data_IF_665363000511
#
_entry.id   IF_665363000511
#
_cell.length_a   1.000
_cell.length_b   1.000
_cell.length_c   1.000
_cell.angle_alpha   90.00
_cell.angle_beta   90.00
_cell.angle_gamma   90.00
#
_symmetry.space_group_name_H-M   'P 1'
#
loop_
_entity.id
_entity.type
_entity.pdbx_description
1 polymer ?
#
# COMPACT_ATOMS: atom_id res chain seq x y z
N UNK A 1 37.50 115.45 7.07
CA UNK A 1 36.58 115.78 6.43
C UNK A 1 35.34 114.90 6.12
N UNK A 2 34.81 114.53 7.08
CA UNK A 2 32.74 114.32 6.95
C UNK A 2 32.85 112.84 6.30
N UNK A 3 31.86 111.92 7.19
CA UNK A 3 30.59 111.25 7.51
C UNK A 3 30.29 109.91 6.42
N UNK A 4 29.97 109.25 6.85
CA UNK A 4 28.69 108.85 8.10
C UNK A 4 28.70 107.27 7.13
N UNK A 5 28.75 106.38 8.25
CA UNK A 5 27.41 105.84 8.79
C UNK A 5 26.26 104.93 7.92
N UNK A 6 25.91 103.77 7.83
CA UNK A 6 24.94 103.08 8.60
C UNK A 6 24.97 101.93 8.23
N UNK A 7 24.74 101.13 9.20
CA UNK A 7 24.15 100.09 10.10
C UNK A 7 22.77 99.67 9.72
N UNK A 8 22.89 98.03 9.85
CA UNK A 8 21.46 97.46 9.83
C UNK A 8 21.47 96.70 8.84
N UNK A 9 20.78 95.30 8.55
CA UNK A 9 20.53 94.62 9.99
C UNK A 9 20.52 93.17 10.01
N UNK A 10 20.72 92.54 10.81
CA UNK A 10 20.21 91.31 11.29
C UNK A 10 18.86 90.68 10.71
N UNK A 11 19.09 89.76 10.47
CA UNK A 11 17.91 88.45 9.93
C UNK A 11 18.86 87.01 10.04
N UNK A 12 18.85 86.84 10.82
CA UNK A 12 19.18 85.14 10.84
C UNK A 12 17.96 84.04 10.24
N UNK A 13 18.74 83.35 8.86
CA UNK A 13 18.01 82.30 8.77
C UNK A 13 18.92 81.26 8.92
N UNK A 14 18.95 80.61 9.94
CA UNK A 14 20.13 79.12 10.46
C UNK A 14 19.29 77.76 9.22
N UNK A 15 19.38 78.12 7.86
CA UNK A 15 18.77 76.48 7.66
C UNK A 15 20.07 75.71 7.84
N UNK A 16 19.61 74.66 8.90
CA UNK A 16 20.08 73.65 8.95
C UNK A 16 20.48 72.85 7.41
N UNK A 17 21.51 73.30 6.94
CA UNK A 17 21.80 72.20 5.60
C UNK A 17 22.61 70.40 6.58
N UNK A 18 21.26 69.86 6.34
CA UNK A 18 21.24 68.55 6.25
C UNK A 18 22.28 68.38 5.72
N UNK A 19 23.50 67.53 6.07
CA UNK A 19 24.26 67.30 6.09
C UNK A 19 23.92 65.74 4.58
N UNK A 20 23.37 65.67 3.40
CA UNK A 20 23.70 64.99 2.59
C UNK A 20 24.57 63.96 2.63
N UNK A 21 25.30 63.12 3.35
CA UNK A 21 26.24 62.35 2.71
C UNK A 21 26.03 62.53 1.11
N UNK A 22 26.43 62.99 0.04
CA UNK A 22 26.73 63.03 -1.44
C UNK A 22 27.71 61.80 -1.22
N UNK A 23 27.75 60.60 -1.22
CA UNK A 23 28.62 59.55 -1.11
C UNK A 23 28.67 59.20 -2.72
N UNK A 24 29.69 59.45 -3.59
CA UNK A 24 30.59 59.72 -5.13
C UNK A 24 30.40 57.41 -4.72
N UNK A 25 29.48 57.24 -5.78
CA UNK A 25 29.83 55.56 -5.53
C UNK A 25 31.25 55.11 -6.03
N UNK A 26 31.73 56.02 -6.72
CA UNK A 26 32.97 55.85 -7.30
C UNK A 26 34.36 56.32 -6.27
N UNK A 27 33.89 56.77 -5.13
CA UNK A 27 34.67 57.07 -3.94
C UNK A 27 35.03 56.12 -2.97
N UNK A 28 33.44 55.16 -2.82
CA UNK A 28 33.57 54.19 -2.13
C UNK A 28 34.29 52.87 -2.56
N UNK A 29 33.77 52.88 -4.18
CA UNK A 29 34.73 51.79 -4.82
C UNK A 29 36.24 51.91 -4.99
N UNK A 30 36.83 53.41 -4.85
CA UNK A 30 38.09 53.57 -4.59
C UNK A 30 38.40 52.90 -3.19
N UNK A 31 37.98 53.56 -2.03
CA UNK A 31 37.93 53.16 -0.88
C UNK A 31 38.30 51.82 -0.98
N UNK A 32 37.46 51.03 -1.22
CA UNK A 32 37.12 49.36 -1.20
C UNK A 32 38.34 48.74 -1.80
N UNK A 33 38.52 49.53 -3.03
CA UNK A 33 39.81 48.99 -3.99
C UNK A 33 41.43 49.36 -2.87
N UNK A 34 41.29 49.74 -2.25
CA UNK A 34 42.31 50.71 -1.61
C UNK A 34 42.78 49.17 -0.24
N UNK A 35 41.23 48.92 0.36
CA UNK A 35 41.46 48.26 1.14
C UNK A 35 41.24 46.55 0.94
N UNK A 36 41.72 46.06 -0.45
CA UNK A 36 41.09 45.02 -0.77
C UNK A 36 41.90 43.89 0.09
N UNK A 37 42.91 44.14 0.61
CA UNK A 37 43.98 42.89 1.21
C UNK A 37 42.64 42.45 2.38
N UNK A 38 42.03 43.08 2.87
CA UNK A 38 40.37 42.71 3.97
C UNK A 38 39.98 41.87 3.32
N UNK A 39 38.82 42.19 1.98
CA UNK A 39 38.57 41.76 0.86
C UNK A 39 38.93 40.18 1.03
N UNK A 40 40.36 40.20 0.52
CA UNK A 40 41.13 38.73 0.71
C UNK A 40 41.63 37.79 1.74
N UNK A 41 41.68 38.33 3.02
CA UNK A 41 41.59 37.87 3.79
C UNK A 41 40.30 37.69 4.40
N UNK A 42 39.21 38.19 4.11
CA UNK A 42 37.83 37.67 4.66
C UNK A 42 37.63 36.36 3.69
N UNK A 43 37.63 36.43 2.43
CA UNK A 43 37.42 35.94 1.53
C UNK A 43 38.33 34.78 1.68
N UNK A 44 39.54 34.11 1.84
CA UNK A 44 40.13 33.40 2.41
C UNK A 44 39.72 32.67 3.61
N UNK A 45 39.26 33.45 4.88
CA UNK A 45 38.91 32.78 6.11
C UNK A 45 37.58 32.53 5.85
N UNK A 46 36.51 32.98 5.28
CA UNK A 46 34.89 32.49 5.03
C UNK A 46 35.10 31.03 4.14
N UNK A 47 36.26 31.36 2.70
CA UNK A 47 36.71 30.38 2.12
C UNK A 47 37.16 28.61 2.79
N UNK A 48 38.14 29.20 3.66
CA UNK A 48 38.57 28.26 4.67
C UNK A 48 37.23 27.54 5.09
N UNK A 49 36.56 28.22 5.89
CA UNK A 49 35.59 27.94 7.15
C UNK A 49 34.72 26.80 5.93
N UNK A 50 34.03 27.22 4.62
CA UNK A 50 33.38 27.24 3.78
C UNK A 50 33.94 25.56 2.99
N UNK A 51 35.13 25.76 2.78
CA UNK A 51 35.97 24.42 2.73
C UNK A 51 36.19 23.26 3.82
N UNK A 52 35.95 23.66 4.62
CA UNK A 52 36.08 22.76 5.89
C UNK A 52 34.94 22.52 6.30
N UNK A 53 34.01 23.11 5.91
CA UNK A 53 32.64 22.01 6.18
C UNK A 53 32.21 21.52 5.20
N UNK A 54 32.88 21.59 4.20
CA UNK A 54 32.58 20.80 2.96
C UNK A 54 33.18 19.38 3.29
N UNK A 55 34.40 20.02 3.71
CA UNK A 55 34.88 18.50 3.64
C UNK A 55 34.82 17.50 4.80
N UNK A 56 34.20 18.30 6.01
CA UNK A 56 33.23 16.97 6.85
C UNK A 56 31.94 16.35 5.92
N UNK A 57 31.12 17.05 5.28
CA UNK A 57 29.98 16.28 4.86
C UNK A 57 29.95 15.13 3.99
N UNK A 58 29.31 14.17 4.44
CA UNK A 58 29.76 12.65 4.22
C UNK A 58 28.84 12.75 2.55
N UNK A 59 29.35 12.06 1.74
CA UNK A 59 28.85 11.71 0.30
C UNK A 59 27.51 11.13 0.14
N UNK A 60 26.80 11.83 -0.69
CA UNK A 60 25.53 11.05 -0.56
C UNK A 60 25.50 10.21 -2.18
N UNK A 61 24.68 8.84 -2.25
CA UNK A 61 24.83 8.28 -3.34
C UNK A 61 23.40 8.14 -3.59
N UNK A 62 23.10 8.04 -4.78
CA UNK A 62 21.26 7.81 -5.57
C UNK A 62 21.60 6.75 -6.43
N UNK A 63 20.56 5.70 -5.52
CA UNK A 63 20.57 4.24 -6.65
C UNK A 63 19.05 4.44 -7.27
N UNK A 64 19.14 3.74 -7.89
CA UNK A 64 17.50 3.33 -8.77
C UNK A 64 17.02 1.99 -9.41
N UNK A 65 16.01 2.03 -8.90
CA UNK A 65 15.25 0.88 -9.26
C UNK A 65 13.96 1.01 -10.50
N UNK A 66 13.76 0.29 -10.95
CA UNK A 66 12.74 0.40 -12.34
C UNK A 66 11.84 -0.93 -12.12
N UNK A 67 10.32 -0.54 -11.68
CA UNK A 67 9.38 -1.52 -11.38
C UNK A 67 8.43 -1.27 -12.08
N UNK A 68 8.20 -2.35 -12.90
CA UNK A 68 6.83 -2.38 -13.64
C UNK A 68 5.39 -2.84 -13.40
N UNK A 69 4.60 -2.13 -13.06
CA UNK A 69 3.32 -2.74 -12.50
C UNK A 69 2.37 -3.16 -13.44
N UNK A 70 2.22 -4.59 -13.45
CA UNK A 70 1.44 -5.82 -14.32
C UNK A 70 -0.06 -5.47 -13.51
N UNK A 71 -0.84 -5.02 -14.10
CA UNK A 71 -2.50 -5.04 -13.70
C UNK A 71 -2.60 -6.61 -13.93
N UNK A 72 -3.07 -7.58 -12.82
CA UNK A 72 -3.62 -8.87 -12.58
C UNK A 72 -4.96 -9.25 -13.48
N UNK A 73 -5.78 -7.87 -13.86
CA UNK A 73 -6.86 -8.11 -14.33
C UNK A 73 -6.98 -8.35 -16.09
N UNK A 74 -5.55 -7.67 -16.60
CA UNK A 74 -5.46 -7.91 -18.03
C UNK A 74 -5.39 -9.08 -18.59
N UNK A 75 -4.92 -10.43 -17.94
CA UNK A 75 -5.28 -11.95 -18.29
C UNK A 75 -6.43 -12.56 -17.81
N UNK A 76 -7.05 -12.79 -19.00
CA UNK A 76 -8.29 -13.71 -19.06
C UNK A 76 -9.83 -14.17 -18.34
N UNK A 77 -10.77 -13.24 -18.22
CA UNK A 77 -11.65 -13.30 -18.48
C UNK A 77 -12.35 -13.25 -19.64
N UNK A 78 -12.75 -14.27 -19.98
CA UNK A 78 -12.97 -15.48 -21.72
C UNK A 78 -13.64 -14.14 -22.72
N UNK A 79 -13.15 -14.57 -23.94
CA UNK A 79 -12.93 -13.41 -25.12
C UNK A 79 -14.45 -13.37 -25.46
N UNK A 80 -15.61 -13.28 -24.25
CA UNK A 80 -17.19 -13.46 -25.04
C UNK A 80 -17.93 -11.30 -24.38
N UNK A 81 -17.18 -11.03 -23.37
CA UNK A 81 -17.66 -9.95 -22.64
C UNK A 81 -16.33 -8.76 -23.13
N UNK A 82 -15.74 -8.74 -23.86
CA UNK A 82 -14.68 -7.65 -24.45
C UNK A 82 -15.54 -6.50 -24.85
N UNK A 83 -16.93 -6.23 -24.52
CA UNK A 83 -17.68 -5.09 -25.60
C UNK A 83 -18.08 -4.37 -24.32
N UNK A 84 -17.59 -4.17 -23.01
CA UNK A 84 -17.80 -3.54 -21.57
C UNK A 84 -16.47 -3.75 -20.80
N UNK A 85 -15.01 -3.61 -21.53
CA UNK A 85 -14.21 -3.29 -20.86
C UNK A 85 -13.79 -1.84 -20.44
N UNK A 86 -14.76 -1.63 -19.20
CA UNK A 86 -14.13 0.10 -18.81
C UNK A 86 -13.17 -0.44 -18.10
N UNK A 87 -12.03 0.50 -18.49
CA UNK A 87 -10.56 0.23 -18.14
C UNK A 87 -10.38 0.47 -17.04
N UNK A 88 -10.09 -1.02 -16.46
CA UNK A 88 -9.28 -0.48 -15.14
C UNK A 88 -7.92 -0.26 -15.34
N UNK A 89 -7.96 0.81 -15.18
CA UNK A 89 -6.56 1.46 -14.77
C UNK A 89 -6.30 1.22 -13.28
N UNK A 90 -4.91 0.52 -13.43
CA UNK A 90 -4.29 0.16 -12.36
C UNK A 90 -4.14 1.32 -11.80
N UNK A 91 -4.55 1.76 -10.68
CA UNK A 91 -4.37 3.58 -10.02
C UNK A 91 -3.14 3.70 -9.71
N UNK A 92 -1.73 3.49 -10.98
CA UNK A 92 -0.56 4.12 -10.08
C UNK A 92 -0.12 4.78 -9.16
N UNK A 93 -1.03 5.85 -9.07
CA UNK A 93 -1.37 6.26 -7.69
C UNK A 93 -0.97 6.08 -6.54
N UNK A 94 -1.76 5.07 -6.50
CA UNK A 94 -2.30 4.15 -5.36
C UNK A 94 -0.82 3.21 -5.37
N UNK A 95 -0.40 2.58 -5.66
CA UNK A 95 0.96 1.53 -5.99
C UNK A 95 2.30 2.82 -5.27
N UNK A 96 2.26 3.66 -6.01
CA UNK A 96 3.00 4.82 -5.31
C UNK A 96 3.20 4.58 -3.64
N UNK A 97 1.74 5.30 -3.30
CA UNK A 97 1.29 5.41 -1.98
C UNK A 97 1.54 4.01 -1.07
N UNK A 98 1.60 3.20 -2.01
CA UNK A 98 1.78 2.27 -1.10
C UNK A 98 3.50 1.36 -1.00
N UNK A 99 3.97 1.83 -2.01
CA UNK A 99 5.75 1.85 -2.32
C UNK A 99 6.24 2.54 -0.38
N UNK A 100 5.29 3.97 -0.53
CA UNK A 100 5.47 4.94 0.39
C UNK A 100 5.03 4.80 1.98
N UNK A 101 4.39 3.41 1.49
CA UNK A 101 4.39 2.77 2.93
C UNK A 101 4.67 2.86 4.20
N UNK A 102 4.50 3.30 5.74
CA UNK A 102 5.55 3.12 6.39
C UNK A 102 5.84 1.78 6.79
N UNK A 103 4.47 0.96 6.92
CA UNK A 103 4.91 -0.54 7.16
C UNK A 103 5.93 -1.05 6.46
N UNK A 104 5.75 -0.92 5.14
CA UNK A 104 6.35 -1.87 3.97
C UNK A 104 8.32 -1.19 4.14
N UNK A 105 7.54 -0.37 4.44
CA UNK A 105 9.41 0.39 4.65
C UNK A 105 9.99 -0.27 6.11
N UNK A 106 9.16 -0.33 6.95
CA UNK A 106 9.70 -0.74 8.26
C UNK A 106 10.05 -2.51 8.12
N UNK A 107 9.34 -3.29 7.26
CA UNK A 107 9.40 -4.35 6.90
C UNK A 107 11.00 -4.83 6.19
N UNK A 108 11.48 -3.79 5.33
CA UNK A 108 12.25 -3.83 4.45
C UNK A 108 13.48 -3.23 5.92
N UNK A 109 13.56 -2.37 6.53
CA UNK A 109 14.50 -2.17 7.56
C UNK A 109 14.83 -3.59 8.73
N UNK A 110 13.89 -4.04 8.66
CA UNK A 110 13.46 -5.35 9.94
C UNK A 110 14.29 -6.33 9.03
N UNK A 111 14.48 -6.74 8.14
CA UNK A 111 15.02 -7.90 7.22
C UNK A 111 16.32 -6.97 6.93
N UNK A 112 16.53 -6.65 6.40
CA UNK A 112 17.90 -5.91 6.23
C UNK A 112 19.00 -5.79 7.33
N UNK A 113 17.79 -5.50 8.91
CA UNK A 113 18.96 -5.01 9.66
C UNK A 113 19.86 -3.77 9.62
N UNK A 114 18.78 -2.89 8.78
CA UNK A 114 19.15 -1.67 8.22
C UNK A 114 19.17 -0.78 9.39
N UNK A 115 18.78 -0.59 10.46
CA UNK A 115 18.57 -0.09 11.85
C UNK A 115 19.98 0.07 12.90
N UNK A 116 21.10 -0.46 12.42
CA UNK A 116 22.32 -0.84 12.49
C UNK A 116 23.25 -0.26 11.31
N UNK A 117 24.03 0.88 11.68
CA UNK A 117 24.97 1.70 10.82
C UNK A 117 26.38 1.31 11.57
N UNK A 118 27.41 0.61 10.55
CA UNK A 118 28.69 1.01 10.94
C UNK A 118 29.59 1.96 10.52
N UNK A 119 30.08 2.86 11.43
CA UNK A 119 30.85 4.22 10.76
C UNK A 119 31.89 4.07 11.28
N UNK A 120 33.41 4.85 10.07
CA UNK A 120 34.36 4.57 10.08
C UNK A 120 34.77 6.38 9.93
N UNK A 121 35.38 6.57 10.83
CA UNK A 121 36.45 8.30 10.17
C UNK A 121 37.47 8.29 9.18
N UNK A 122 36.73 8.14 8.03
CA UNK A 122 38.01 8.43 6.64
C UNK A 122 38.42 9.95 6.72
N UNK A 123 39.68 10.18 7.06
CA UNK A 123 40.29 11.84 7.47
C UNK A 123 39.48 12.44 7.92
N UNK A 124 38.39 13.62 7.44
CA UNK A 124 37.27 14.83 7.85
C UNK A 124 35.77 14.15 7.57
N UNK A 125 35.88 12.83 7.68
CA UNK A 125 34.45 12.75 6.64
C UNK A 125 34.08 11.03 7.47
N UNK A 126 32.79 10.92 8.11
CA UNK A 126 32.02 9.98 8.27
C UNK A 126 31.62 8.59 7.30
N UNK A 127 32.20 7.77 7.22
CA UNK A 127 32.11 6.88 5.77
C UNK A 127 31.32 5.47 6.39
N UNK A 128 30.39 5.26 5.92
CA UNK A 128 29.40 4.01 6.61
C UNK A 128 29.76 2.67 5.42
N UNK A 129 30.35 1.64 6.25
CA UNK A 129 30.70 0.89 6.01
C UNK A 129 29.58 -0.05 5.64
N UNK A 130 28.56 -0.39 6.12
CA UNK A 130 27.50 -1.67 5.87
C UNK A 130 27.89 -3.08 5.97
N UNK A 131 27.64 -3.60 4.43
CA UNK A 131 28.14 -4.93 4.21
C UNK A 131 29.77 -5.19 4.66
N UNK A 132 30.65 -4.26 4.59
CA UNK A 132 31.69 -4.42 4.36
C UNK A 132 32.58 -4.10 5.96
N UNK A 133 31.81 -3.70 6.91
CA UNK A 133 32.21 -3.62 8.34
C UNK A 133 32.67 -4.89 8.86
N UNK A 134 34.27 -4.93 9.58
CA UNK A 134 34.49 -5.93 9.99
C UNK A 134 33.96 -6.91 11.22
N UNK A 135 33.16 -6.51 12.08
CA UNK A 135 32.08 -6.52 12.54
C UNK A 135 31.13 -6.69 12.53
N UNK A 136 30.02 -7.56 13.21
CA UNK A 136 28.49 -7.62 13.16
C UNK A 136 28.30 -7.32 14.74
N UNK A 137 27.72 -6.74 14.97
CA UNK A 137 27.05 -6.37 16.48
C UNK A 137 25.86 -6.83 16.34
N UNK A 138 25.08 -7.68 17.27
CA UNK A 138 23.55 -7.94 17.64
C UNK A 138 23.29 -7.74 18.85
N UNK A 139 21.95 -7.43 18.93
CA UNK A 139 21.52 -7.30 20.20
C UNK A 139 19.90 -8.02 20.69
N UNK A 140 20.77 -9.35 21.41
CA UNK A 140 19.65 -10.06 21.51
C UNK A 140 18.49 -9.81 22.13
N UNK A 141 18.86 -8.84 23.83
CA UNK A 141 17.39 -8.32 24.12
C UNK A 141 16.79 -7.41 23.09
N UNK A 142 15.69 -7.24 22.94
CA UNK A 142 15.00 -6.52 20.97
C UNK A 142 14.50 -5.44 22.39
N UNK A 143 15.06 -4.33 22.88
CA UNK A 143 13.83 -3.05 23.05
C UNK A 143 14.45 -1.95 21.57
N UNK A 144 13.49 -2.21 20.51
CA UNK A 144 13.57 -1.64 19.35
C UNK A 144 13.40 0.12 19.58
N UNK A 145 12.93 0.40 20.06
CA UNK A 145 12.58 1.73 20.85
C UNK A 145 13.84 2.36 21.17
N UNK A 146 15.52 2.12 21.19
CA UNK A 146 16.07 3.23 21.38
C UNK A 146 17.20 3.12 20.90
N UNK A 147 17.58 4.48 20.22
CA UNK A 147 18.72 5.00 20.21
C UNK A 147 19.74 5.20 20.36
N UNK A 148 20.65 4.62 20.32
CA UNK A 148 22.18 4.78 20.65
C UNK A 148 23.17 4.71 19.61
N UNK A 149 24.77 5.40 20.19
CA UNK A 149 25.36 4.49 19.63
C UNK A 149 26.61 4.20 20.50
N UNK A 150 27.87 3.59 19.83
CA UNK A 150 28.78 3.08 20.64
C UNK A 150 30.04 2.94 20.13
N UNK A 151 31.07 2.91 20.41
CA UNK A 151 32.42 2.84 19.99
C UNK A 151 33.39 1.03 19.90
N UNK A 152 33.11 0.74 19.02
CA UNK A 152 34.04 -0.73 18.76
C UNK A 152 35.44 -0.50 18.54
N UNK A 153 36.36 -0.96 19.30
CA UNK A 153 37.70 -0.97 18.74
C UNK A 153 38.19 -2.22 18.79
N UNK A 154 38.73 -3.21 17.61
CA UNK A 154 39.41 -4.39 17.64
C UNK A 154 40.80 -3.99 18.47
N UNK A 155 40.96 -5.05 19.77
CA UNK A 155 42.61 -4.51 20.19
C UNK A 155 43.29 -6.07 19.24
N UNK A 156 42.69 -7.43 19.16
CA UNK A 156 43.30 -8.16 18.32
C UNK A 156 42.40 -9.62 17.85
N UNK A 157 42.60 -10.73 17.27
CA UNK A 157 41.84 -11.34 16.63
C UNK A 157 40.92 -11.83 17.09
N UNK A 158 41.06 -12.05 18.53
CA UNK A 158 40.08 -12.18 19.65
C UNK A 158 39.50 -11.71 20.43
N UNK A 159 39.78 -10.06 20.80
CA UNK A 159 39.00 -9.41 21.80
C UNK A 159 38.78 -7.76 20.96
N UNK A 160 37.79 -7.60 21.52
CA UNK A 160 37.45 -6.00 21.29
C UNK A 160 36.78 -5.21 22.16
N UNK A 161 37.32 -3.48 22.32
CA UNK A 161 36.67 -2.56 23.56
C UNK A 161 35.60 -2.21 23.11
N UNK A 162 34.78 -1.89 23.77
CA UNK A 162 33.56 -0.98 23.54
C UNK A 162 33.45 0.15 24.64
N UNK A 163 33.50 1.40 23.81
CA UNK A 163 33.22 2.66 24.60
C UNK A 163 32.26 3.43 23.90
N UNK A 164 32.73 4.76 24.56
CA UNK A 164 31.56 6.14 24.17
C UNK A 164 30.65 5.13 24.00
N UNK A 165 29.38 4.83 25.01
CA UNK A 165 28.09 4.78 24.97
C UNK A 165 27.33 5.69 25.11
N UNK A 166 26.11 6.26 24.18
CA UNK A 166 25.60 7.32 23.91
C UNK A 166 24.56 7.73 25.30
N UNK A 167 24.30 6.71 25.97
CA UNK A 167 23.39 7.03 27.15
C UNK A 167 24.37 7.32 28.74
N UNK A 168 25.14 6.73 28.64
CA UNK A 168 25.60 6.98 29.68
C UNK A 168 26.88 8.18 29.77
N UNK A 169 26.92 9.22 31.26
CA UNK A 169 27.43 10.82 31.42
C UNK A 169 28.62 9.74 31.59
N UNK A 170 29.01 8.24 32.11
CA UNK A 170 30.03 7.95 32.73
C UNK A 170 31.23 6.92 31.06
N UNK A 171 31.91 7.61 30.94
CA UNK A 171 33.13 6.76 30.14
C UNK A 171 33.21 5.38 30.42
N UNK A 172 32.36 4.31 29.94
CA UNK A 172 32.77 2.92 30.56
C UNK A 172 32.94 2.53 29.44
N UNK A 173 34.16 1.58 29.53
CA UNK A 173 34.89 0.93 28.34
C UNK A 173 34.99 -0.81 29.03
N UNK A 174 34.04 -1.63 28.04
CA UNK A 174 34.30 -2.79 27.97
C UNK A 174 34.97 -3.54 27.57
N UNK A 175 36.27 -4.37 28.06
CA UNK A 175 36.53 -5.10 27.29
C UNK A 175 36.12 -6.65 27.20
N UNK A 176 35.88 -7.11 26.05
CA UNK A 176 35.35 -9.01 25.61
C UNK A 176 36.06 -9.79 24.45
N UNK A 177 35.73 -11.10 24.73
CA UNK A 177 35.87 -11.75 23.46
C UNK A 177 35.02 -11.76 22.49
N UNK A 178 35.63 -11.66 21.34
CA UNK A 178 34.32 -11.97 19.90
C UNK A 178 33.39 -13.40 20.13
N UNK A 179 32.28 -12.84 20.10
CA UNK A 179 31.21 -14.14 20.50
C UNK A 179 30.61 -14.07 21.45
N UNK A 180 31.35 -13.22 22.71
CA UNK A 180 30.73 -13.67 23.80
C UNK A 180 29.38 -12.86 23.72
N UNK A 181 28.31 -12.86 24.87
CA UNK A 181 27.71 -11.81 25.13
C UNK A 181 28.11 -11.18 26.30
N UNK A 182 27.90 -9.98 25.61
CA UNK A 182 28.49 -8.53 26.85
C UNK A 182 27.00 -7.94 27.72
N UNK A 183 26.95 -7.61 28.74
CA UNK A 183 26.51 -6.64 29.48
C UNK A 183 26.93 -5.48 29.54
N UNK A 184 25.91 -4.79 28.79
CA UNK A 184 26.57 -3.02 28.96
C UNK A 184 25.45 -2.19 29.13
N UNK A 185 25.70 -1.06 29.38
CA UNK A 185 24.86 0.17 29.66
C UNK A 185 23.22 0.09 28.68
N UNK A 186 23.68 -0.35 27.61
CA UNK A 186 22.85 -0.55 26.35
C UNK A 186 21.97 -1.55 26.12
N UNK A 187 22.00 -2.82 27.12
CA UNK A 187 21.42 -3.88 26.76
C UNK A 187 22.53 -4.83 26.74
N UNK A 188 22.29 -6.31 26.50
CA UNK A 188 23.02 -7.19 26.04
C UNK A 188 23.81 -6.98 24.24
N UNK A 189 25.10 -7.16 24.17
CA UNK A 189 25.47 -6.91 22.72
C UNK A 189 26.53 -8.41 22.26
N UNK A 190 25.99 -8.51 21.13
CA UNK A 190 27.48 -9.80 20.70
C UNK A 190 27.92 -8.97 19.84
N UNK A 191 29.35 -9.13 20.00
CA UNK A 191 30.10 -8.26 18.78
C UNK A 191 30.43 -9.76 17.93
N UNK A 192 30.23 -10.65 16.62
CA UNK A 192 31.02 -10.88 15.64
C UNK A 192 31.47 -10.88 14.79
N UNK A 193 33.01 -11.69 14.45
CA UNK A 193 33.27 -11.23 13.20
C UNK A 193 32.93 -11.47 11.72
N UNK A 194 33.09 -11.07 10.68
CA UNK A 194 32.38 -11.08 9.49
C UNK A 194 33.60 -11.53 8.58
N UNK A 195 33.21 -11.58 7.49
CA UNK A 195 34.44 -12.24 6.23
C UNK A 195 35.33 -10.72 5.93
N UNK A 196 35.13 -9.67 6.36
CA UNK A 196 35.96 -8.30 6.30
C UNK A 196 36.98 -8.24 7.64
N UNK A 197 36.81 -9.25 8.75
CA UNK A 197 37.66 -9.23 9.50
C UNK A 197 39.03 -9.37 9.20
N UNK A 198 40.21 -8.08 9.41
CA UNK A 198 41.25 -8.40 8.78
C UNK A 198 42.25 -7.61 9.86
N UNK A 199 43.83 -7.87 9.53
CA UNK A 199 44.28 -7.08 10.41
C UNK A 199 44.62 -5.60 10.22
N UNK A 200 43.93 -5.11 9.16
CA UNK A 200 43.89 -3.37 8.96
C UNK A 200 42.81 -2.66 9.79
N UNK A 201 42.09 -3.61 10.66
CA UNK A 201 41.05 -2.91 11.32
C UNK A 201 41.75 -3.06 12.44
N UNK A 202 42.84 -3.44 13.25
CA UNK A 202 43.13 -3.03 14.56
C UNK A 202 43.36 -1.99 14.74
N UNK A 203 42.70 -1.90 16.46
CA UNK A 203 42.83 -0.65 16.51
C UNK A 203 41.94 0.48 15.85
N UNK A 204 41.40 0.44 15.07
CA UNK A 204 40.69 1.37 14.30
C UNK A 204 39.51 1.31 14.43
N UNK A 205 38.99 2.90 15.01
CA UNK A 205 37.62 3.06 16.07
C UNK A 205 36.14 3.08 14.82
N UNK A 206 35.65 2.18 15.12
CA UNK A 206 34.07 1.75 14.27
C UNK A 206 32.77 2.30 15.39
N UNK A 207 32.29 3.54 14.77
CA UNK A 207 31.16 3.85 15.51
C UNK A 207 29.70 3.00 14.85
N UNK A 208 29.25 2.34 16.16
CA UNK A 208 28.05 1.69 15.58
C UNK A 208 26.77 2.65 16.24
N UNK A 209 25.87 3.08 15.13
CA UNK A 209 24.75 3.88 14.97
C UNK A 209 23.42 2.89 15.10
N UNK A 210 22.98 2.35 16.62
CA UNK A 210 21.55 1.60 16.32
C UNK A 210 20.52 3.14 16.43
N UNK A 211 19.69 2.68 15.36
CA UNK A 211 18.71 4.17 15.31
C UNK A 211 17.24 2.89 15.65
N UNK A 212 15.93 3.42 15.96
CA UNK A 212 14.78 2.35 16.38
C UNK A 212 14.01 2.83 14.81
N UNK A 213 13.68 0.99 14.26
CA UNK A 213 13.39 0.94 13.46
C UNK A 213 12.53 1.86 12.65
N UNK A 214 11.41 2.28 13.16
CA UNK A 214 10.87 3.26 13.01
C UNK A 214 11.36 4.97 12.36
N UNK A 215 12.24 5.07 13.21
CA UNK A 215 13.49 6.52 12.42
C UNK A 215 13.73 5.91 11.46
N UNK A 216 14.55 4.77 11.25
CA UNK A 216 14.93 4.30 10.11
C UNK A 216 14.16 4.49 8.85
N UNK A 217 12.96 3.19 8.98
CA UNK A 217 12.27 3.73 8.39
C UNK A 217 11.44 4.73 7.91
N UNK A 218 11.52 5.90 9.08
CA UNK A 218 11.01 7.10 8.12
C UNK A 218 11.64 7.75 7.25
N UNK A 219 13.20 7.51 7.66
CA UNK A 219 14.58 8.31 7.18
C UNK A 219 14.51 8.07 5.70
N UNK A 220 14.04 6.35 4.93
CA UNK A 220 14.60 6.08 4.14
C UNK A 220 13.25 6.45 3.25
N UNK A 221 11.99 6.51 4.13
CA UNK A 221 10.97 6.82 3.24
C UNK A 221 10.94 8.51 2.82
N UNK A 222 12.02 9.14 3.61
CA UNK A 222 11.98 10.84 3.55
C UNK A 222 12.81 10.83 2.22
N UNK A 223 14.31 9.77 1.85
CA UNK A 223 14.83 9.83 0.90
C UNK A 223 14.69 8.77 -0.09
N UNK A 224 13.61 8.01 -0.51
CA UNK A 224 12.58 7.70 -1.39
C UNK A 224 11.91 8.53 -2.38
N UNK A 225 12.44 8.62 -3.17
CA UNK A 225 11.66 9.32 -4.46
C UNK A 225 10.85 8.20 -5.41
N UNK A 226 9.89 8.45 -5.99
CA UNK A 226 8.81 7.23 -6.63
C UNK A 226 8.45 8.42 -7.73
N UNK A 227 8.68 7.53 -8.94
CA UNK A 227 8.32 8.98 -10.17
C UNK A 227 8.01 8.36 -11.03
N UNK A 228 6.52 8.60 -11.90
CA UNK A 228 6.10 7.56 -13.21
C UNK A 228 7.13 7.78 -14.38
N UNK A 229 6.87 6.99 -14.94
CA UNK A 229 7.89 7.40 -16.49
C UNK A 229 7.51 8.02 -17.41
N UNK A 230 6.32 8.04 -17.44
CA UNK A 230 5.49 9.00 -18.43
C UNK A 230 4.10 8.84 -17.80
N UNK A 231 3.29 10.16 -17.82
CA UNK A 231 2.01 10.01 -17.69
C UNK A 231 0.88 8.87 -18.19
N UNK A 232 0.76 8.01 -17.32
CA UNK A 232 -0.24 7.16 -17.78
C UNK A 232 0.98 5.36 -18.29
N UNK A 233 1.88 5.70 -17.80
CA UNK A 233 2.87 4.30 -17.85
C UNK A 233 2.98 3.40 -16.81
N UNK A 234 2.45 2.26 -16.93
CA UNK A 234 2.87 1.35 -15.46
C UNK A 234 3.99 0.78 -15.32
N UNK A 235 4.80 1.67 -15.29
CA UNK A 235 6.30 1.74 -15.05
C UNK A 235 6.87 3.03 -14.01
N UNK A 236 7.23 2.32 -12.82
CA UNK A 236 7.76 3.23 -11.48
C UNK A 236 9.65 3.71 -11.67
N UNK A 237 9.72 4.76 -11.60
CA UNK A 237 11.34 4.70 -11.18
C UNK A 237 11.40 5.09 -9.76
N UNK A 238 11.66 4.08 -8.78
CA UNK A 238 12.01 4.00 -7.29
C UNK A 238 13.69 4.81 -7.33
N UNK A 239 14.13 5.87 -6.73
CA UNK A 239 15.25 6.68 -6.29
C UNK A 239 15.48 6.41 -4.79
N UNK A 240 16.55 6.06 -4.01
CA UNK A 240 16.63 6.05 -3.10
C UNK A 240 18.28 6.74 -2.99
N UNK A 241 18.62 7.55 -2.09
CA UNK A 241 19.33 8.72 -1.58
C UNK A 241 19.58 7.83 -0.12
N UNK A 242 21.30 7.47 -0.36
CA UNK A 242 22.08 7.22 0.99
C UNK A 242 23.34 7.58 1.30
N UNK A 243 24.29 7.00 2.56
CA UNK A 243 25.29 7.22 2.76
C UNK A 243 26.40 5.73 1.84
N UNK A 244 25.77 4.61 1.88
CA UNK A 244 26.08 3.70 1.26
C UNK A 244 25.37 3.06 -0.16
N UNK A 245 26.52 2.88 -1.34
CA UNK A 245 25.61 2.54 -2.02
C UNK A 245 25.16 1.22 -2.66
N UNK A 246 25.92 0.26 -1.59
CA UNK A 246 25.10 -1.22 -1.35
C UNK A 246 24.16 -1.58 -0.37
N UNK A 247 24.03 -0.38 0.51
CA UNK A 247 22.76 -0.03 0.99
C UNK A 247 21.25 0.46 0.76
N UNK A 248 21.94 1.32 -0.01
CA UNK A 248 20.35 1.62 -1.37
C UNK A 248 20.14 0.65 -1.82
N UNK A 249 21.20 0.29 -2.74
CA UNK A 249 20.53 -1.22 -3.59
C UNK A 249 19.71 -2.34 -2.74
N UNK A 250 19.91 -2.60 -2.11
CA UNK A 250 19.67 -3.00 -1.01
C UNK A 250 18.15 -3.01 -0.59
N UNK A 251 18.12 -1.96 0.13
CA UNK A 251 16.64 -1.60 0.51
C UNK A 251 15.73 -1.06 -0.68
N UNK A 252 16.21 -0.94 -2.08
CA UNK A 252 15.28 -0.89 -3.33
C UNK A 252 15.06 -2.29 -3.58
N UNK A 253 15.88 -3.46 -3.20
CA UNK A 253 15.44 -4.44 -3.80
C UNK A 253 14.71 -5.37 -2.72
N UNK A 254 14.77 -4.94 -1.55
CA UNK A 254 14.13 -5.67 -0.10
C UNK A 254 12.82 -5.05 -0.71
N UNK A 255 12.62 -3.68 -0.90
CA UNK A 255 11.59 -2.70 -1.16
C UNK A 255 10.56 -3.41 -2.13
N UNK A 256 11.32 -3.69 -3.49
CA UNK A 256 10.44 -4.58 -4.08
C UNK A 256 9.88 -5.60 -3.85
N UNK A 257 10.90 -6.51 -3.21
CA UNK A 257 10.68 -7.76 -2.52
C UNK A 257 9.15 -8.13 -1.95
N UNK A 258 9.13 -6.93 -0.69
CA UNK A 258 8.38 -6.82 0.48
C UNK A 258 6.98 -6.43 -0.32
N UNK A 259 7.04 -5.82 -1.35
CA UNK A 259 5.87 -5.52 -2.22
C UNK A 259 4.98 -6.40 -2.90
N UNK A 260 5.52 -6.92 -3.58
CA UNK A 260 5.39 -8.48 -4.21
C UNK A 260 4.70 -9.48 -3.32
N UNK A 261 5.86 -9.50 -1.89
CA UNK A 261 5.25 -10.66 -1.01
C UNK A 261 3.83 -9.92 -0.66
N UNK A 262 3.77 -8.66 -0.19
CA UNK A 262 2.21 -8.31 0.49
C UNK A 262 1.60 -8.15 -0.84
N UNK A 263 1.50 -7.73 -1.94
CA UNK A 263 0.41 -7.78 -2.99
C UNK A 263 0.03 -9.24 -3.37
N UNK A 264 0.85 -10.26 -3.23
CA UNK A 264 0.18 -11.67 -3.42
C UNK A 264 -0.22 -12.28 -2.26
N UNK A 265 -0.26 -11.70 -1.24
CA UNK A 265 -0.99 -11.80 -0.18
C UNK A 265 -2.22 -11.05 -0.28
N UNK A 266 -2.33 -10.26 -0.05
CA UNK A 266 -3.71 -9.22 -0.74
C UNK A 266 -4.53 -10.28 -1.54
N UNK A 267 -4.11 -10.62 -2.66
CA UNK A 267 -5.17 -11.34 -3.89
C UNK A 267 -4.84 -12.76 -3.24
N UNK A 268 -4.12 -13.36 -2.38
CA UNK A 268 -4.45 -14.82 -1.83
C UNK A 268 -5.64 -14.44 -1.04
N UNK A 269 -5.66 -13.48 0.11
CA UNK A 269 -6.79 -13.34 0.78
C UNK A 269 -8.07 -13.05 0.53
N UNK A 270 -7.99 -12.23 -0.96
CA UNK A 270 -9.43 -11.86 -1.96
C UNK A 270 -9.69 -13.13 -2.57
N UNK A 271 -8.55 -14.19 -2.69
CA UNK A 271 -9.45 -15.44 -3.66
C UNK A 271 -10.07 -15.95 -2.42
N UNK A 272 -9.07 -16.30 -1.24
CA UNK A 272 -10.09 -17.16 -0.13
C UNK A 272 -11.48 -16.51 0.51
N UNK A 273 -11.65 -15.55 0.57
CA UNK A 273 -12.41 -14.97 0.96
C UNK A 273 -13.85 -15.36 0.04
N UNK A 274 -13.17 -14.91 -1.45
CA UNK A 274 -13.83 -15.04 -2.12
C UNK A 274 -14.59 -17.08 -2.60
N UNK A 275 -13.50 -17.73 -2.55
CA UNK A 275 -13.73 -19.27 -2.57
C UNK A 275 -14.58 -19.46 -1.45
N UNK A 276 -14.54 -19.23 -0.37
CA UNK A 276 -15.03 -19.18 0.95
C UNK A 276 -17.05 -18.75 0.60
N UNK A 277 -17.12 -17.17 -0.22
CA UNK A 277 -17.71 -17.07 -0.44
C UNK A 277 -19.29 -18.09 -1.40
N UNK A 278 -18.19 -18.24 -2.35
CA UNK A 278 -18.81 -19.47 -3.22
C UNK A 278 -19.22 -20.74 -2.77
N UNK A 279 -18.25 -21.38 -1.94
CA UNK A 279 -18.44 -22.35 -1.16
C UNK A 279 -20.22 -22.42 -0.33
N UNK A 280 -20.19 -21.50 0.48
CA UNK A 280 -21.06 -21.32 1.24
C UNK A 280 -22.88 -20.98 0.51
N UNK A 281 -22.42 -20.58 -0.68
CA UNK A 281 -23.35 -20.37 -2.15
C UNK A 281 -23.80 -21.78 -2.23
N UNK A 282 -22.59 -22.75 -2.83
CA UNK A 282 -23.43 -24.23 -3.66
C UNK A 282 -24.38 -24.81 -2.62
N UNK A 283 -23.55 -24.51 -1.29
CA UNK A 283 -24.43 -25.31 -0.26
C UNK A 283 -25.73 -25.04 -0.27
N UNK A 284 -26.18 -22.99 -0.29
CA UNK A 284 -27.09 -23.14 -0.31
C UNK A 284 -28.21 -23.66 -2.17
N UNK A 285 -27.70 -23.18 -2.63
CA UNK A 285 -28.22 -24.03 -4.11
C UNK A 285 -28.61 -25.68 -4.21
N UNK A 286 -27.43 -26.42 -3.40
CA UNK A 286 -27.69 -27.60 -3.70
C UNK A 286 -29.06 -28.13 -2.60
N UNK A 287 -29.08 -27.35 -1.59
CA UNK A 287 -30.63 -27.05 -0.47
C UNK A 287 -31.58 -27.37 -1.60
N UNK A 288 -31.82 -26.29 -2.48
CA UNK A 288 -32.66 -25.56 -3.12
C UNK A 288 -32.80 -26.61 -3.99
N UNK A 289 -32.32 -27.12 -4.75
CA UNK A 289 -32.19 -28.01 -5.71
C UNK A 289 -32.84 -29.48 -5.20
N UNK A 290 -32.75 -29.76 -4.26
CA UNK A 290 -33.07 -30.88 -3.16
C UNK A 290 -34.19 -30.94 -3.64
N UNK A 291 -34.90 -29.67 -2.59
CA UNK A 291 -36.22 -29.58 -2.28
C UNK A 291 -37.14 -29.11 -4.00
N UNK A 292 -36.55 -28.72 -4.46
CA UNK A 292 -37.72 -28.58 -5.54
C UNK A 292 -37.71 -30.32 -6.34
N UNK A 293 -36.38 -31.07 -6.32
CA UNK A 293 -36.01 -32.34 -6.77
C UNK A 293 -37.24 -33.20 -6.08
N UNK A 294 -37.20 -33.20 -4.83
CA UNK A 294 -38.72 -33.69 -3.55
C UNK A 294 -40.17 -33.13 -3.69
N UNK A 295 -40.27 -32.18 -4.57
CA UNK A 295 -41.65 -31.51 -4.69
C UNK A 295 -42.03 -32.50 -6.42
N UNK A 296 -41.01 -32.59 -7.20
CA UNK A 296 -40.91 -33.31 -8.59
C UNK A 296 -41.52 -34.35 -8.14
N UNK A 297 -40.80 -35.08 -6.84
CA UNK A 297 -41.63 -36.65 -6.93
C UNK A 297 -42.61 -36.94 -6.28
N UNK A 298 -43.13 -35.98 -5.49
CA UNK A 298 -44.09 -35.83 -4.62
C UNK A 298 -45.49 -35.35 -5.59
N UNK A 299 -44.90 -34.27 -6.42
CA UNK A 299 -45.93 -34.21 -7.77
C UNK A 299 -46.32 -35.46 -8.25
N UNK A 300 -45.07 -36.09 -8.69
CA UNK A 300 -45.11 -37.55 -9.93
C UNK A 300 -45.73 -38.79 -9.22
N UNK A 301 -46.12 -38.84 -7.75
CA UNK A 301 -46.90 -39.69 -7.00
C UNK A 301 -48.10 -39.53 -6.80
N UNK A 302 -48.55 -38.01 -6.88
CA UNK A 302 -49.71 -37.73 -6.52
C UNK A 302 -50.73 -37.72 -7.46
N UNK A 303 -50.02 -37.51 -8.88
CA UNK A 303 -50.93 -37.08 -10.11
C UNK A 303 -50.53 -37.95 -11.35
N UNK A 304 -50.77 -39.33 -11.31
CA UNK A 304 -51.13 -40.35 -12.49
C UNK A 304 -51.16 -39.44 -14.18
N UNK A 305 -50.13 -39.33 -14.35
CA UNK A 305 -49.99 -38.60 -15.66
C UNK A 305 -49.78 -39.55 -17.27
N UNK A 306 -50.53 -39.47 -18.37
CA UNK A 306 -50.66 -39.94 -19.30
C UNK A 306 -50.43 -39.07 -20.45
N UNK A 307 -50.10 -39.06 -21.60
CA UNK A 307 -49.26 -38.12 -22.57
C UNK A 307 -50.70 -37.43 -23.39
N UNK A 308 -50.72 -36.37 -23.85
CA UNK A 308 -51.64 -36.24 -24.58
C UNK A 308 -51.06 -34.76 -25.76
N UNK A 309 -50.89 -34.52 -27.29
CA UNK A 309 -50.11 -33.95 -27.66
C UNK A 309 -50.50 -32.60 -27.99
N UNK A 310 -49.38 -32.06 -28.73
CA UNK A 310 -49.45 -30.86 -29.44
C UNK A 310 -50.24 -29.31 -29.01
N UNK A 311 -51.05 -29.53 -29.22
CA UNK A 311 -51.56 -27.84 -28.22
C UNK A 311 -51.25 -27.56 -26.85
N UNK A 312 -50.85 -28.67 -26.34
CA UNK A 312 -50.13 -28.69 -24.59
C UNK A 312 -48.75 -28.33 -25.09
N UNK A 313 -48.05 -28.18 -25.75
CA UNK A 313 -46.37 -28.23 -26.09
C UNK A 313 -46.24 -26.64 -26.06
N UNK A 314 -47.32 -25.80 -26.69
CA UNK A 314 -46.84 -23.99 -26.65
C UNK A 314 -46.94 -23.59 -25.31
N UNK A 315 -48.59 -23.27 -24.69
CA UNK A 315 -48.56 -23.49 -23.74
C UNK A 315 -47.65 -23.87 -22.13
N UNK A 316 -46.99 -25.14 -23.06
CA UNK A 316 -46.23 -25.42 -21.58
C UNK A 316 -44.57 -25.22 -22.27
N UNK A 317 -44.80 -24.21 -23.13
CA UNK A 317 -43.30 -23.36 -23.48
C UNK A 317 -43.11 -22.40 -22.77
N UNK A 318 -44.07 -21.57 -23.21
CA UNK A 318 -44.43 -20.42 -21.94
C UNK A 318 -44.48 -20.38 -20.25
N UNK A 319 -45.15 -21.91 -20.25
CA UNK A 319 -44.97 -21.91 -18.51
C UNK A 319 -43.51 -22.30 -18.38
N UNK A 320 -42.54 -22.72 -19.00
CA UNK A 320 -41.87 -23.36 -18.85
C UNK A 320 -40.37 -22.03 -18.48
N UNK A 321 -40.82 -21.30 -19.58
CA UNK A 321 -40.51 -19.73 -19.83
C UNK A 321 -40.10 -18.90 -18.80
N UNK A 322 -41.65 -18.54 -18.43
CA UNK A 322 -42.27 -17.99 -17.14
C UNK A 322 -41.56 -18.35 -15.88
N UNK A 323 -41.80 -19.58 -15.34
CA UNK A 323 -41.08 -20.50 -14.32
C UNK A 323 -39.42 -20.61 -14.49
N UNK A 324 -38.86 -20.81 -15.33
CA UNK A 324 -37.37 -20.12 -15.63
C UNK A 324 -36.64 -18.94 -15.03
N UNK A 325 -37.78 -17.70 -16.01
CA UNK A 325 -37.75 -16.93 -15.60
C UNK A 325 -37.65 -16.44 -14.12
N UNK A 326 -38.60 -16.96 -13.30
CA UNK A 326 -39.23 -16.73 -11.84
C UNK A 326 -37.75 -17.91 -10.92
N UNK A 327 -37.48 -18.49 -11.16
CA UNK A 327 -36.48 -19.08 -10.59
C UNK A 327 -35.24 -18.01 -10.68
N UNK A 328 -34.77 -17.44 -11.62
CA UNK A 328 -33.63 -17.10 -12.11
C UNK A 328 -33.10 -15.82 -11.23
N UNK A 329 -34.81 -15.04 -11.49
CA UNK A 329 -34.84 -13.71 -10.67
C UNK A 329 -34.67 -14.24 -9.42
N UNK A 330 -35.71 -15.32 -8.70
CA UNK A 330 -35.71 -15.35 -7.12
C UNK A 330 -34.08 -16.09 -6.61
N UNK A 331 -33.35 -16.60 -7.25
CA UNK A 331 -31.71 -16.44 -7.33
C UNK A 331 -31.25 -15.53 -7.11
N UNK A 332 -32.07 -14.39 -7.82
CA UNK A 332 -30.89 -13.39 -8.19
C UNK A 332 -31.45 -12.09 -7.32
N UNK A 333 -32.65 -12.40 -6.26
CA UNK A 333 -33.16 -11.44 -5.35
C UNK A 333 -32.44 -11.85 -4.19
N UNK A 334 -32.16 -13.48 -4.12
CA UNK A 334 -31.55 -13.97 -2.32
C UNK A 334 -29.99 -13.91 -2.71
N UNK A 335 -29.30 -13.94 -3.88
CA UNK A 335 -28.08 -13.24 -3.65
C UNK A 335 -27.44 -11.80 -3.18
N UNK A 336 -28.65 -11.07 -3.66
CA UNK A 336 -28.50 -9.63 -3.71
C UNK A 336 -29.08 -9.14 -1.85
N UNK A 337 -30.02 -10.13 -1.44
CA UNK A 337 -30.72 -10.04 -0.21
C UNK A 337 -29.23 -10.83 0.88
N UNK A 338 -28.15 -11.97 0.13
CA UNK A 338 -27.39 -12.72 0.67
C UNK A 338 -26.02 -10.95 0.97
N UNK A 339 -25.77 -10.82 -0.11
CA UNK A 339 -24.63 -9.85 -0.18
C UNK A 339 -25.12 -8.42 0.70
N UNK A 340 -26.40 -8.33 1.11
CA UNK A 340 -26.87 -7.33 2.05
C UNK A 340 -26.37 -7.30 3.14
N UNK A 341 -27.03 -8.61 3.90
CA UNK A 341 -26.93 -8.80 4.90
C UNK A 341 -25.91 -9.20 5.76
N UNK A 342 -24.63 -9.49 4.51
CA UNK A 342 -23.31 -9.43 4.28
C UNK A 342 -22.52 -8.28 4.88
N UNK A 343 -22.99 -7.62 4.29
CA UNK A 343 -22.53 -5.94 4.33
C UNK A 343 -23.13 -5.07 5.69
N UNK A 344 -24.70 -5.84 5.84
CA UNK A 344 -25.10 -4.82 7.16
C UNK A 344 -24.68 -5.57 8.49
N UNK A 345 -23.76 -6.78 8.52
CA UNK A 345 -23.26 -7.04 9.74
C UNK A 345 -22.33 -6.66 10.13
N UNK A 346 -22.24 -6.30 11.30
CA UNK A 346 -20.87 -5.76 12.44
C UNK A 346 -20.10 -6.62 12.70
N UNK A 347 -20.08 -7.73 12.33
CA UNK A 347 -18.89 -9.05 12.34
C UNK A 347 -18.10 -8.88 11.32
N UNK A 348 -18.87 -8.40 10.11
CA UNK A 348 -18.17 -8.80 9.26
C UNK A 348 -17.42 -7.46 8.78
N UNK A 349 -17.39 -6.51 9.43
CA UNK A 349 -17.41 -5.11 9.18
C UNK A 349 -15.65 -4.84 8.51
N UNK A 350 -15.18 -5.91 9.70
CA UNK A 350 -13.38 -5.59 9.21
C UNK A 350 -12.75 -6.69 8.25
N UNK A 351 -14.06 -7.36 7.12
CA UNK A 351 -13.35 -8.86 6.68
C UNK A 351 -14.13 -7.25 4.77
N UNK A 352 -13.07 -7.81 4.12
CA UNK A 352 -13.56 -7.89 2.58
C UNK A 352 -14.40 -8.21 2.40
N UNK A 353 -15.06 -7.63 0.91
CA UNK A 353 -16.43 -8.15 0.69
C UNK A 353 -15.95 -9.00 -0.47
N UNK A 354 -16.41 -10.10 -0.29
CA UNK A 354 -16.25 -11.23 -1.88
C UNK A 354 -15.97 -10.66 -3.32
N UNK A 355 -15.49 -11.05 -3.76
CA UNK A 355 -15.27 -10.41 -5.12
C UNK A 355 -16.52 -11.85 -5.84
N UNK A 356 -16.72 -11.06 -7.20
CA UNK A 356 -17.37 -12.18 -8.20
C UNK A 356 -18.56 -13.03 -7.16
N UNK A 357 -19.43 -11.79 -7.39
CA UNK A 357 -20.65 -12.13 -6.12
C UNK A 357 -21.60 -13.02 -6.67
N UNK A 358 -21.67 -13.20 -8.51
CA UNK A 358 -22.23 -13.65 -9.14
C UNK A 358 -23.94 -12.60 -9.23
N UNK A 359 -23.86 -11.39 -9.16
CA UNK A 359 -24.67 -10.44 -9.40
C UNK A 359 -24.57 -9.44 -10.26
N UNK A 360 -25.57 -9.44 -11.49
CA UNK A 360 -25.70 -9.48 -13.09
C UNK A 360 -25.18 -7.94 -12.74
N UNK A 361 -25.20 -7.34 -11.62
CA UNK A 361 -24.76 -5.64 -12.08
C UNK A 361 -23.42 -5.33 -12.16
N UNK A 362 -22.66 -4.95 -12.92
CA UNK A 362 -21.13 -5.01 -13.37
C UNK A 362 -21.19 -3.14 -12.61
N UNK A 363 -21.84 -2.44 -12.10
CA UNK A 363 -21.90 -1.16 -11.32
C UNK A 363 -21.59 -1.75 -9.99
N UNK A 364 -22.20 -2.71 -9.19
CA UNK A 364 -21.84 -3.42 -7.73
C UNK A 364 -20.93 -3.60 -8.09
N UNK A 365 -20.87 -5.03 -8.66
CA UNK A 365 -19.04 -5.70 -8.63
C UNK A 365 -17.96 -4.48 -8.94
N UNK A 366 -17.96 -3.12 -9.91
CA UNK A 366 -17.16 -2.21 -9.88
C UNK A 366 -16.84 -1.20 -8.41
N UNK A 367 -17.97 -1.18 -7.83
CA UNK A 367 -17.94 -0.58 -6.46
C UNK A 367 -17.22 -1.58 -5.48
N UNK A 368 -17.98 -2.41 -5.18
CA UNK A 368 -17.11 -3.48 -4.51
C UNK A 368 -15.52 -3.59 -4.68
N UNK A 369 -15.06 -3.65 -5.81
CA UNK A 369 -13.94 -3.80 -5.72
C UNK A 369 -13.06 -2.93 -5.88
N UNK A 370 -13.46 -1.70 -5.96
CA UNK A 370 -13.05 -0.23 -5.12
C UNK A 370 -12.89 0.01 -3.80
N UNK A 371 -14.49 -0.46 -3.15
CA UNK A 371 -14.28 -0.64 -1.81
C UNK A 371 -12.69 -0.78 -1.01
N UNK A 372 -13.33 -2.80 -1.68
CA UNK A 372 -11.65 -3.59 -1.13
C UNK A 372 -10.39 -2.76 -1.75
N UNK A 373 -10.25 -2.19 -2.77
CA UNK A 373 -8.90 -1.74 -3.06
C UNK A 373 -8.94 -0.46 -1.99
N UNK A 374 -9.86 0.46 -1.44
CA UNK A 374 -9.13 1.63 -0.62
C UNK A 374 -9.07 0.66 0.81
N UNK A 375 -10.19 -0.28 1.36
CA UNK A 375 -10.15 -1.25 2.37
C UNK A 375 -8.86 -1.48 2.87
N UNK A 376 -8.20 -2.11 1.61
CA UNK A 376 -6.57 -2.66 1.93
C UNK A 376 -5.92 -1.44 1.72
N UNK A 377 -6.05 -0.34 1.13
CA UNK A 377 -5.13 0.25 1.24
C UNK A 377 -5.42 1.53 3.12
N UNK A 378 -6.10 1.42 3.35
CA UNK A 378 -6.81 1.72 4.99
C UNK A 378 -5.66 0.59 5.74
N UNK A 379 -6.30 -0.22 5.96
CA UNK A 379 -5.71 -0.98 6.55
C UNK A 379 -3.59 -1.09 6.49
N UNK A 380 -3.55 -1.26 5.65
CA UNK A 380 -2.23 -0.64 5.49
C UNK A 380 -1.47 0.34 5.68
N UNK A 381 -2.07 1.19 5.85
CA UNK A 381 -1.82 2.94 6.76
C UNK A 381 -2.10 2.62 7.88
N UNK A 382 -3.14 2.03 8.55
CA UNK A 382 -3.47 1.88 9.67
C UNK A 382 -1.97 1.31 10.51
N UNK A 383 -1.67 0.07 10.11
CA UNK A 383 -0.85 -0.92 10.36
C UNK A 383 0.87 0.46 10.81
N UNK A 384 1.00 1.11 9.70
CA UNK A 384 2.09 2.12 10.02
C UNK A 384 1.68 3.22 10.47
N UNK A 385 0.76 3.75 10.85
CA UNK A 385 0.76 4.78 11.80
C UNK A 385 -0.65 4.99 12.67
N UNK A 386 -1.34 5.80 13.59
CA UNK A 386 -2.33 5.80 14.24
C UNK A 386 -3.47 6.08 13.59
N UNK A 387 -5.10 5.41 14.04
CA UNK A 387 -6.10 6.10 13.75
C UNK A 387 -6.26 7.82 13.28
N UNK A 388 -5.43 8.22 14.46
CA UNK A 388 -5.58 9.47 14.42
C UNK A 388 -5.08 10.03 13.28
N UNK A 389 -3.98 9.42 12.00
CA UNK A 389 -4.02 10.54 11.14
C UNK A 389 -4.68 10.79 10.07
N UNK A 390 -5.00 12.31 9.68
CA UNK A 390 -5.92 12.43 8.17
C UNK A 390 -6.40 12.02 7.57
N UNK A 391 -5.56 11.45 6.89
CA UNK A 391 -5.45 10.42 5.58
C UNK A 391 -6.58 9.33 5.82
N UNK A 392 -6.01 8.37 6.81
CA UNK A 392 -6.66 7.03 7.80
C UNK A 392 -8.54 8.00 7.79
N UNK A 393 -8.62 8.57 8.30
CA UNK A 393 -10.03 9.43 8.91
C UNK A 393 -10.62 9.39 7.38
N UNK A 394 -10.20 10.36 6.49
CA UNK A 394 -10.70 10.53 4.93
C UNK A 394 -10.69 9.73 4.33
N UNK A 395 -10.41 8.24 4.11
CA UNK A 395 -10.19 6.94 4.12
C UNK A 395 -11.57 6.05 4.98
N UNK A 396 -11.80 6.30 6.09
CA UNK A 396 -12.48 5.62 7.09
C UNK A 396 -13.75 6.28 6.30
N UNK A 397 -14.52 7.59 6.17
CA UNK A 397 -15.10 8.18 5.90
C UNK A 397 -15.59 8.12 4.44
N UNK A 398 -14.47 7.80 3.44
CA UNK A 398 -14.75 7.25 1.87
C UNK A 398 -15.63 5.79 1.81
N UNK A 399 -14.82 5.28 2.83
CA UNK A 399 -15.38 3.32 3.25
C UNK A 399 -16.86 3.63 3.43
N UNK A 400 -16.92 4.06 4.49
CA UNK A 400 -18.52 4.59 5.20
C UNK A 400 -19.70 4.91 4.07
N UNK A 401 -18.97 5.84 2.97
CA UNK A 401 -19.87 6.56 2.37
C UNK A 401 -20.06 5.07 1.28
N UNK A 402 -19.01 4.78 0.86
CA UNK A 402 -19.18 3.42 0.02
C UNK A 402 -19.63 2.28 -0.27
N UNK A 403 -19.52 2.08 1.62
CA UNK A 403 -20.17 0.69 1.60
C UNK A 403 -22.28 1.03 1.61
N UNK A 404 -22.09 2.32 2.10
CA UNK A 404 -24.00 2.68 2.08
C UNK A 404 -24.29 3.15 0.52
N UNK A 405 -23.35 3.25 0.15
CA UNK A 405 -23.41 3.41 -1.47
C UNK A 405 -23.95 2.12 -2.29
N UNK A 406 -23.21 1.28 -1.96
CA UNK A 406 -23.46 -0.36 -2.10
C UNK A 406 -24.79 -0.87 -1.82
N UNK A 407 -24.80 -0.37 -0.78
CA UNK A 407 -25.86 -1.15 0.09
C UNK A 407 -26.97 -0.29 -0.69
N UNK A 408 -27.36 0.70 -1.04
CA UNK A 408 -28.39 1.28 -1.48
C UNK A 408 -28.52 0.71 -3.20
N UNK A 409 -27.39 0.83 -3.56
CA UNK A 409 -27.48 0.02 -5.15
C UNK A 409 -28.20 -1.48 -4.90
N UNK A 410 -27.41 -1.61 -4.11
CA UNK A 410 -28.36 -3.23 -3.69
C UNK A 410 -29.95 -3.64 -3.37
N UNK A 411 -30.30 -2.81 -2.58
CA UNK A 411 -31.48 -1.90 -2.45
C UNK A 411 -32.48 -1.96 -3.39
N UNK A 412 -32.06 -0.79 -4.50
CA UNK A 412 -32.51 -0.61 -5.36
C UNK A 412 -32.75 -1.75 -6.59
N UNK A 413 -31.91 -2.59 -6.93
CA UNK A 413 -31.48 -3.68 -7.46
C UNK A 413 -32.41 -4.66 -6.55
N UNK A 414 -32.66 -4.94 -5.63
CA UNK A 414 -33.74 -6.11 -4.83
C UNK A 414 -35.36 -5.56 -5.35
N UNK A 415 -35.39 -4.21 -5.41
CA UNK A 415 -37.17 -3.57 -5.34
C UNK A 415 -37.12 -3.69 -6.88
N UNK A 416 -36.01 -3.85 -7.90
CA UNK A 416 -36.06 -3.84 -9.61
C UNK A 416 -36.23 -5.52 -9.73
N UNK A 417 -35.51 -6.63 -9.16
CA UNK A 417 -36.00 -7.76 -8.69
C UNK A 417 -37.35 -8.04 -8.35
N UNK A 418 -37.81 -7.87 -7.24
CA UNK A 418 -39.05 -8.20 -6.58
C UNK A 418 -39.95 -7.26 -7.16
N UNK A 419 -40.15 -6.38 -8.26
CA UNK A 419 -41.04 -5.95 -9.44
C UNK A 419 -41.59 -7.14 -10.49
N UNK A 420 -40.05 -7.20 -10.96
CA UNK A 420 -39.91 -8.48 -12.41
C UNK A 420 -40.26 -9.76 -11.41
N UNK A 421 -39.83 -10.09 -10.19
CA UNK A 421 -40.39 -11.48 -10.04
C UNK A 421 -42.13 -11.46 -9.54
N UNK A 422 -42.39 -10.63 -9.23
CA UNK A 422 -44.38 -10.80 -9.33
C UNK A 422 -45.02 -10.13 -10.79
N UNK A 423 -44.25 -9.40 -11.53
CA UNK A 423 -44.78 -9.75 -12.98
C UNK A 423 -44.82 -11.07 -13.54
N UNK A 424 -43.61 -11.41 -12.84
CA UNK A 424 -42.89 -13.30 -13.92
C UNK A 424 -43.83 -13.81 -13.42
N UNK A 425 -44.49 -13.77 -12.46
CA UNK A 425 -45.09 -14.40 -11.08
C UNK A 425 -46.76 -14.89 -11.91
N UNK A 426 -46.99 -13.39 -12.08
CA UNK A 426 -48.78 -13.25 -12.52
C UNK A 426 -48.37 -13.81 -13.86
N UNK A 427 -47.60 -13.96 -14.87
CA UNK A 427 -48.18 -14.51 -16.13
C UNK A 427 -47.53 -15.88 -16.13
N UNK A 428 -46.73 -16.84 -15.26
CA UNK A 428 -46.44 -18.08 -14.75
C UNK A 428 -47.80 -18.40 -14.18
N UNK A 429 -48.39 -17.55 -13.76
CA UNK A 429 -50.26 -18.04 -12.59
C UNK A 429 -50.97 -18.01 -13.80
N UNK A 430 -51.09 -17.22 -14.99
CA UNK A 430 -51.84 -17.11 -16.31
C UNK A 430 -51.42 -18.14 -17.01
N UNK A 431 -50.34 -18.52 -17.37
CA UNK A 431 -49.88 -19.31 -17.95
C UNK A 431 -49.74 -20.91 -17.57
N UNK A 432 -50.04 -20.85 -15.96
CA UNK A 432 -50.64 -22.17 -15.22
C UNK A 432 -52.05 -22.81 -15.32
N UNK A 433 -52.35 -21.74 -15.40
CA UNK A 433 -54.36 -21.57 -15.92
C UNK A 433 -55.10 -22.15 -17.09
N UNK A 434 -53.87 -21.76 -18.00
CA UNK A 434 -54.13 -22.12 -19.20
C UNK A 434 -53.96 -23.65 -19.32
N UNK A 435 -52.62 -24.26 -18.43
CA UNK A 435 -52.24 -25.60 -18.83
C UNK A 435 -52.95 -26.68 -17.87
N UNK A 436 -53.70 -25.91 -16.42
CA UNK A 436 -54.86 -26.61 -16.40
C UNK A 436 -55.76 -27.27 -16.75
N UNK A 437 -56.09 -26.40 -18.09
CA UNK A 437 -56.92 -27.41 -18.57
C UNK A 437 -56.56 -28.25 -19.77
N UNK A 438 -55.66 -28.68 -19.85
CA UNK A 438 -54.19 -29.46 -20.94
C UNK A 438 -53.33 -30.12 -20.24
N UNK A 439 -53.29 -31.74 -18.90
CA UNK A 439 -52.51 -32.22 -18.79
C UNK A 439 -51.12 -32.48 -19.69
N UNK A 440 -50.09 -31.59 -18.57
CA UNK A 440 -48.39 -31.30 -18.49
C UNK A 440 -47.58 -30.93 -17.77
N UNK A 441 -47.41 -31.38 -16.71
CA UNK A 441 -46.63 -30.73 -15.58
C UNK A 441 -45.62 -31.26 -15.45
N UNK A 442 -45.53 -32.80 -16.09
CA UNK A 442 -44.30 -33.93 -15.65
C UNK A 442 -43.28 -33.25 -16.48
N UNK A 443 -43.19 -32.78 -17.80
CA UNK A 443 -42.15 -32.42 -18.53
C UNK A 443 -41.44 -31.22 -18.33
N UNK A 444 -42.10 -30.46 -17.72
CA UNK A 444 -41.48 -28.88 -17.37
C UNK A 444 -40.17 -29.31 -16.21
N UNK A 445 -40.94 -29.88 -14.95
CA UNK A 445 -39.90 -29.41 -13.76
C UNK A 445 -38.40 -30.36 -14.20
N UNK A 446 -38.78 -31.78 -15.46
CA UNK A 446 -37.23 -32.24 -15.56
C UNK A 446 -36.13 -31.42 -16.56
N UNK A 447 -36.97 -30.29 -17.40
CA UNK A 447 -36.41 -29.93 -17.86
C UNK A 447 -35.47 -28.66 -16.89
N UNK A 448 -36.44 -27.77 -15.62
CA UNK A 448 -35.81 -26.82 -14.99
C UNK A 448 -34.46 -27.27 -13.97
N UNK A 449 -34.72 -28.84 -13.44
CA UNK A 449 -33.71 -29.28 -12.69
C UNK A 449 -32.29 -29.47 -13.80
N UNK A 450 -32.56 -29.86 -15.40
CA UNK A 450 -31.41 -30.20 -16.12
C UNK A 450 -30.80 -28.62 -16.26
N UNK A 451 -31.48 -27.55 -16.42
CA UNK A 451 -31.38 -26.29 -16.96
C UNK A 451 -30.22 -25.59 -15.94
N UNK A 452 -31.05 -25.71 -14.73
CA UNK A 452 -30.44 -25.02 -12.79
C UNK A 452 -28.62 -25.93 -13.25
N UNK A 453 -28.83 -27.39 -13.57
CA UNK A 453 -27.26 -28.36 -13.45
C UNK A 453 -26.59 -27.60 -14.79
N UNK A 454 -26.95 -26.67 -15.67
CA UNK A 454 -26.82 -26.54 -16.86
C UNK A 454 -26.31 -25.28 -16.52
N UNK A 455 -26.73 -24.07 -15.75
CA UNK A 455 -26.36 -22.76 -15.37
C UNK A 455 -25.20 -22.26 -14.18
N UNK A 456 -24.77 -23.61 -14.21
CA UNK A 456 -23.67 -23.20 -13.31
C UNK A 456 -22.72 -23.27 -13.86
N UNK A 457 -22.31 -21.95 -13.96
CA UNK A 457 -21.46 -21.62 -15.22
C UNK A 457 -19.67 -21.98 -14.65
N UNK A 458 -19.15 -22.69 -16.25
CA UNK A 458 -17.93 -23.23 -16.61
C UNK A 458 -17.44 -22.15 -15.26
N UNK A 459 -17.75 -21.04 -15.35
CA UNK A 459 -16.50 -19.77 -14.50
C UNK A 459 -16.41 -20.29 -13.37
N UNK A 460 -17.64 -21.27 -12.55
CA UNK A 460 -17.45 -21.42 -10.73
C UNK A 460 -16.50 -22.58 -11.29
N UNK A 461 -15.96 -23.81 -12.13
CA UNK A 461 -15.21 -24.65 -11.75
C UNK A 461 -13.67 -24.30 -12.44
N UNK A 462 -13.94 -23.26 -13.25
CA UNK A 462 -12.48 -22.36 -13.56
C UNK A 462 -12.38 -21.56 -12.76
N UNK A 463 -13.22 -21.22 -11.64
CA UNK A 463 -12.10 -20.12 -10.27
C UNK A 463 -12.50 -20.88 -9.45
N UNK A 464 -12.42 -22.30 -8.96
CA UNK A 464 -12.27 -22.96 -8.06
C UNK A 464 -10.81 -23.62 -8.49
N UNK A 465 -10.94 -24.27 -9.57
CA UNK A 465 -9.10 -24.82 -10.70
C UNK A 465 -8.11 -23.51 -10.06
N UNK A 466 -8.53 -22.06 -11.00
CA UNK A 466 -7.31 -21.37 -10.69
C UNK A 466 -7.22 -20.98 -8.88
N UNK A 467 -7.93 -20.61 -7.96
CA UNK A 467 -7.71 -20.80 -6.92
C UNK A 467 -7.04 -22.20 -5.69
N UNK A 468 -7.36 -23.38 -6.74
CA UNK A 468 -6.99 -24.75 -5.97
C UNK A 468 -5.43 -24.68 -6.60
N UNK A 469 -4.76 -24.19 -7.33
CA UNK A 469 -3.34 -24.13 -7.79
C UNK A 469 -2.77 -23.13 -6.74
N UNK A 470 -1.65 -23.20 -5.97
CA UNK A 470 -0.70 -22.72 -5.66
C UNK A 470 0.51 -22.53 -6.48
N UNK A 471 0.23 -21.03 -6.96
CA UNK A 471 1.07 -20.46 -7.54
C UNK A 471 2.55 -21.02 -7.51
N UNK A 472 2.57 -21.89 -8.37
CA UNK A 472 4.76 -22.66 -8.83
C UNK A 472 4.58 -21.94 -10.12
N UNK A 473 5.30 -20.50 -9.30
CA UNK A 473 6.35 -19.84 -10.29
C UNK A 473 7.81 -20.02 -10.07
N UNK A 474 8.07 -21.07 -10.71
CA UNK A 474 9.43 -21.18 -11.15
C UNK A 474 10.16 -20.27 -11.49
N UNK A 475 11.39 -19.47 -10.84
CA UNK A 475 12.41 -18.59 -11.09
C UNK A 475 11.99 -18.07 -12.77
#
# INVERSE_FOLDING_TARGET
MIRMSEQKDMSGDKTLSGGGFNINPVDIIMYLLSKWYWFVLSVSLFGGYAWYQYAKLPFIYSRSATVMIKDAYSNNIGRGLDRFNTYSYTNVSNEILQFQSHKLMRDVVNRLHANVCYLIMDDLREEELYTQAPVKVSFPEEEDHLDFSLTVRILNRKQVRLSDFSTDATSITLTANLGDTIQSPVGKIVVSPTLYYTDKWFNTPITIRRQSTDTMASLFRSNLNISQAENDASILYLSLRDYSTARAEDVLNMLITVYNEETIKDKNQIAINTSSFINERLVIIEKELGGVENELQSYKQNNDIIDIGSAASMSMSDKRQYSSTTQELELQARMARYIKSYLVDPSKETELIPSNTGIADINIETQITAYNANKLKRDKLIEGSSDKNPIVQELNKNLIAMRQNIIRAIDNMIVSIDVKLNEARSRAGEAQRRVTKTTAANAFYRTSATHQRGTLPLSTEQTRRKCAEPGHHRN
#
